data_IF_180973916119
#
_entry.id   IF_180973916119
#
_cell.length_a   1.000
_cell.length_b   1.000
_cell.length_c   1.000
_cell.angle_alpha   90.00
_cell.angle_beta   90.00
_cell.angle_gamma   90.00
#
_symmetry.space_group_name_H-M   'P 1'
#
loop_
_entity.id
_entity.type
_entity.pdbx_description
1 polymer ?
#
# COMPACT_ATOMS: atom_id res chain seq x y z
N UNK A 1 -29.64 35.90 5.52
CA UNK A 1 -29.95 34.30 5.49
C UNK A 1 -28.55 34.05 5.58
N UNK A 2 -28.49 33.76 7.42
CA UNK A 2 -27.14 33.21 7.75
C UNK A 2 -26.61 31.64 7.61
N UNK A 3 -25.65 31.10 6.80
CA UNK A 3 -25.27 29.93 6.31
C UNK A 3 -24.29 29.88 7.96
N UNK A 4 -24.87 28.29 8.50
CA UNK A 4 -24.41 28.24 9.58
C UNK A 4 -22.71 27.65 9.46
N UNK A 5 -21.80 28.06 10.56
CA UNK A 5 -20.63 28.15 10.34
C UNK A 5 -20.37 26.48 10.22
N UNK A 6 -20.06 25.62 9.79
CA UNK A 6 -18.92 24.67 9.21
C UNK A 6 -17.70 25.25 9.12
N UNK A 7 -17.06 25.64 10.46
CA UNK A 7 -16.14 26.21 10.65
C UNK A 7 -15.01 24.88 10.92
N UNK A 8 -15.17 23.60 10.03
CA UNK A 8 -14.05 22.74 10.68
C UNK A 8 -12.91 23.11 9.66
N UNK A 9 -12.12 23.09 10.80
CA UNK A 9 -10.67 23.55 10.05
C UNK A 9 -9.94 22.08 8.11
N UNK A 10 -9.49 22.46 8.08
CA UNK A 10 -9.28 22.25 6.71
C UNK A 10 -7.44 20.98 7.24
N UNK A 11 -8.03 19.94 7.10
CA UNK A 11 -6.92 19.02 7.39
C UNK A 11 -5.55 18.89 6.04
N UNK A 12 -4.61 19.66 6.52
CA UNK A 12 -3.65 20.25 6.06
C UNK A 12 -3.06 19.19 4.53
N UNK A 13 -3.03 18.00 5.25
CA UNK A 13 -2.51 16.48 5.01
C UNK A 13 -3.68 16.61 3.68
N UNK A 14 -4.41 16.10 3.93
CA UNK A 14 -5.66 15.97 2.94
C UNK A 14 -5.77 17.26 1.58
N UNK A 15 -5.83 18.48 2.36
CA UNK A 15 -5.22 19.30 1.30
C UNK A 15 -4.40 19.54 0.39
N UNK A 16 -3.44 19.07 0.99
CA UNK A 16 -1.77 18.79 0.03
C UNK A 16 -2.12 17.79 -0.69
N UNK A 17 -2.55 16.64 -0.60
CA UNK A 17 -3.07 15.41 -1.14
C UNK A 17 -3.71 16.22 -2.58
N UNK A 18 -4.81 16.52 -2.45
CA UNK A 18 -5.88 17.03 -3.13
C UNK A 18 -4.98 18.28 -3.92
N UNK A 19 -4.46 19.00 -3.82
CA UNK A 19 -3.64 20.18 -4.71
C UNK A 19 -2.94 19.57 -5.04
N UNK A 20 -2.00 18.34 -4.82
CA UNK A 20 -0.95 17.23 -5.70
C UNK A 20 -2.09 16.39 -7.01
N UNK A 21 -3.10 15.97 -6.79
CA UNK A 21 -4.52 15.20 -7.33
C UNK A 21 -4.55 16.20 -8.73
N UNK A 22 -4.80 17.32 -8.00
CA UNK A 22 -5.79 18.81 -9.40
C UNK A 22 -3.97 18.97 -9.78
N UNK A 23 -3.37 19.44 -9.16
CA UNK A 23 -1.91 19.43 -10.61
C UNK A 23 -1.45 18.78 -11.54
N UNK A 24 -1.76 17.22 -11.36
CA UNK A 24 -1.33 16.06 -12.20
C UNK A 24 -2.70 16.38 -13.28
N UNK A 25 -3.82 16.35 -12.56
CA UNK A 25 -5.14 16.55 -13.61
C UNK A 25 -4.84 17.55 -14.46
N UNK A 26 -4.68 18.67 -14.09
CA UNK A 26 -4.08 19.46 -15.36
C UNK A 26 -3.12 19.57 -15.88
N UNK A 27 -2.03 19.10 -15.69
CA UNK A 27 -1.46 18.55 -16.62
C UNK A 27 -1.36 17.72 -18.01
N UNK A 28 -2.14 17.13 -17.30
CA UNK A 28 -2.96 15.81 -18.03
C UNK A 28 -4.05 16.30 -19.09
N UNK A 29 -5.19 17.18 -18.58
CA UNK A 29 -6.22 17.85 -19.39
C UNK A 29 -5.53 18.68 -20.58
N UNK A 30 -6.29 17.92 -21.77
CA UNK A 30 -6.15 18.33 -23.14
C UNK A 30 -7.08 19.64 -23.22
N UNK A 31 -7.70 20.29 -22.21
CA UNK A 31 -8.87 21.47 -22.31
C UNK A 31 -8.43 22.71 -22.09
N UNK A 32 -7.09 22.61 -21.86
CA UNK A 32 -6.99 23.87 -21.45
C UNK A 32 -5.69 24.57 -22.67
N UNK A 33 -5.86 25.73 -22.29
CA UNK A 33 -4.47 26.25 -23.24
C UNK A 33 -3.29 26.24 -22.35
N UNK A 34 -2.18 26.18 -22.99
CA UNK A 34 -0.66 25.89 -22.82
C UNK A 34 -0.41 27.18 -21.14
N UNK A 35 -0.97 28.34 -22.05
CA UNK A 35 -0.96 29.87 -21.21
C UNK A 35 -1.92 29.27 -19.48
N UNK A 36 -2.72 29.41 -20.24
CA UNK A 36 -3.95 28.74 -18.61
C UNK A 36 -3.22 27.74 -18.32
N UNK A 37 -3.07 26.69 -18.49
CA UNK A 37 -1.91 25.59 -17.66
C UNK A 37 -0.84 26.12 -16.85
N UNK A 38 0.06 26.36 -17.87
CA UNK A 38 1.13 27.31 -17.19
C UNK A 38 0.79 28.15 -15.87
N UNK A 39 -0.42 28.91 -16.18
CA UNK A 39 -0.73 29.85 -14.53
C UNK A 39 -1.64 28.64 -13.67
N UNK A 40 -2.31 28.26 -13.69
CA UNK A 40 -2.72 27.31 -13.05
C UNK A 40 -1.88 26.43 -12.17
N UNK A 41 -0.70 25.94 -12.77
CA UNK A 41 0.03 25.39 -13.04
C UNK A 41 0.97 26.25 -11.49
N UNK A 42 1.21 27.10 -12.08
CA UNK A 42 2.22 28.00 -11.16
C UNK A 42 1.36 28.56 -9.73
N UNK A 43 -0.10 29.05 -9.85
CA UNK A 43 -0.77 29.21 -8.54
C UNK A 43 -1.16 27.91 -7.67
N UNK A 44 -1.05 26.80 -8.08
CA UNK A 44 -1.13 25.17 -7.16
C UNK A 44 0.18 25.21 -6.60
N UNK A 45 1.30 25.83 -7.17
CA UNK A 45 2.48 25.37 -7.12
C UNK A 45 2.92 25.59 -5.97
N UNK A 46 2.44 27.54 -5.46
CA UNK A 46 2.43 28.40 -4.73
C UNK A 46 1.57 28.34 -3.07
N UNK A 47 0.61 27.48 -3.40
CA UNK A 47 -0.15 26.99 -2.46
C UNK A 47 0.32 25.69 -1.78
N UNK A 48 1.13 24.72 -2.92
CA UNK A 48 1.50 23.90 -1.95
C UNK A 48 2.59 23.60 -0.61
N UNK A 49 2.91 24.69 -0.32
CA UNK A 49 3.69 25.35 1.00
C UNK A 49 3.04 26.22 1.80
N UNK A 50 1.52 26.27 1.66
CA UNK A 50 0.62 27.29 2.73
C UNK A 50 -0.57 26.50 3.30
N UNK A 51 -0.73 26.77 4.61
CA UNK A 51 -1.80 26.09 5.19
C UNK A 51 -2.73 26.30 4.55
N UNK A 52 -3.78 25.13 4.75
CA UNK A 52 -4.82 25.23 3.82
C UNK A 52 -5.92 26.25 4.41
N UNK A 53 -6.36 26.41 5.89
CA UNK A 53 -6.81 27.21 6.25
C UNK A 53 -6.41 28.39 5.73
N UNK A 54 -5.27 29.12 5.43
CA UNK A 54 -4.44 30.34 5.47
C UNK A 54 -4.97 30.18 3.83
N UNK A 55 -5.42 29.60 2.83
CA UNK A 55 -5.28 29.61 1.36
C UNK A 55 -6.90 29.55 1.38
N UNK A 56 -7.88 29.08 2.47
CA UNK A 56 -9.09 29.47 2.83
C UNK A 56 -9.41 30.68 3.05
N UNK A 57 -8.83 31.14 3.77
CA UNK A 57 -8.71 32.69 4.34
C UNK A 57 -8.50 33.66 3.35
N UNK A 58 -7.76 33.73 2.57
CA UNK A 58 -7.15 34.43 1.71
C UNK A 58 -8.47 34.39 0.13
N UNK A 59 -9.11 33.27 -0.07
CA UNK A 59 -10.02 33.15 -1.26
C UNK A 59 -10.63 33.64 -0.68
N UNK A 60 -11.37 33.23 0.37
CA UNK A 60 -12.65 33.83 0.73
C UNK A 60 -12.54 35.39 1.15
N UNK A 61 -11.61 35.72 1.75
CA UNK A 61 -11.43 37.53 1.14
C UNK A 61 -11.04 38.12 -0.27
N UNK A 62 -10.51 37.40 -0.88
CA UNK A 62 -10.48 38.01 -2.55
C UNK A 62 -12.13 37.93 -2.73
N UNK A 63 -12.40 36.77 -2.48
CA UNK A 63 -13.89 36.58 -2.80
C UNK A 63 -14.78 37.38 -2.72
N UNK A 64 -14.90 37.94 -1.51
CA UNK A 64 -15.62 38.43 -0.70
C UNK A 64 -15.58 39.92 -1.17
N UNK A 65 -13.94 40.71 -1.41
CA UNK A 65 -14.04 41.66 -1.71
C UNK A 65 -13.94 42.22 -3.77
N UNK A 66 -14.01 40.93 -4.32
CA UNK A 66 -14.35 40.96 -5.32
C UNK A 66 -15.78 41.78 -5.69
N UNK A 67 -16.85 40.87 -5.02
CA UNK A 67 -18.03 41.36 -5.62
C UNK A 67 -18.19 42.73 -5.00
N UNK A 68 -17.74 43.23 -4.28
CA UNK A 68 -18.05 45.11 -3.59
C UNK A 68 -17.49 46.03 -4.17
N UNK A 69 -16.85 45.99 -5.19
CA UNK A 69 -16.24 46.79 -6.22
C UNK A 69 -16.98 47.19 -7.68
N UNK A 70 -17.95 45.88 -7.90
CA UNK A 70 -19.13 45.99 -8.47
C UNK A 70 -20.14 46.90 -8.30
N UNK A 71 -20.95 47.10 -6.79
CA UNK A 71 -21.78 48.20 -6.97
C UNK A 71 -21.64 49.71 -6.95
N UNK A 72 -20.06 50.08 -6.63
CA UNK A 72 -19.71 51.42 -6.63
C UNK A 72 -19.53 52.02 -7.93
N UNK A 73 -19.80 51.23 -8.67
CA UNK A 73 -19.66 51.80 -10.05
C UNK A 73 -20.95 52.23 -10.66
N UNK A 74 -22.29 51.56 -10.33
CA UNK A 74 -23.47 51.58 -10.56
C UNK A 74 -24.08 52.85 -10.73
N UNK A 75 -23.62 53.94 -9.63
CA UNK A 75 -24.12 54.94 -9.04
C UNK A 75 -23.42 56.72 -9.35
N UNK A 76 -22.86 56.46 -10.60
CA UNK A 76 -22.74 57.82 -11.04
C UNK A 76 -22.92 57.84 -12.68
N UNK A 77 -23.93 58.11 -12.52
CA UNK A 77 -25.06 58.80 -13.35
C UNK A 77 -24.77 60.57 -13.09
N UNK A 78 -24.13 61.05 -13.16
CA UNK A 78 -23.89 62.33 -13.25
C UNK A 78 -24.73 62.88 -14.28
N UNK A 79 -25.52 63.72 -14.42
CA UNK A 79 -26.17 64.38 -15.23
C UNK A 79 -25.26 65.27 -16.73
N UNK A 80 -24.88 64.62 -17.62
CA UNK A 80 -24.39 65.79 -18.86
C UNK A 80 -25.00 65.24 -20.26
N UNK A 81 -25.86 66.61 -20.39
CA UNK A 81 -26.22 66.58 -21.49
C UNK A 81 -25.69 66.41 -23.16
N UNK A 82 -26.71 65.85 -23.67
CA UNK A 82 -26.64 65.91 -25.33
C UNK A 82 -25.47 66.49 -26.10
N UNK A 83 -24.90 65.37 -26.68
CA UNK A 83 -24.98 65.29 -28.22
C UNK A 83 -24.56 64.01 -28.87
N UNK A 84 -25.72 63.86 -29.90
CA UNK A 84 -26.18 62.96 -30.75
C UNK A 84 -24.23 62.38 -31.44
N UNK A 85 -24.51 60.76 -31.58
CA UNK A 85 -24.29 59.86 -32.86
C UNK A 85 -23.90 58.16 -32.48
N UNK A 86 -24.39 57.54 -33.18
CA UNK A 86 -24.21 56.28 -32.49
C UNK A 86 -23.22 55.29 -33.29
N UNK A 87 -22.38 54.78 -33.00
CA UNK A 87 -21.44 53.70 -33.28
C UNK A 87 -21.15 53.08 -32.41
N UNK A 88 -22.31 51.36 -32.53
CA UNK A 88 -21.82 49.83 -31.92
C UNK A 88 -20.31 50.03 -32.13
N UNK A 89 -19.66 49.44 -31.10
CA UNK A 89 -19.06 48.38 -30.80
C UNK A 89 -19.33 47.41 -29.37
N UNK A 90 -19.35 46.27 -29.71
CA UNK A 90 -20.24 45.09 -28.75
C UNK A 90 -19.06 44.33 -27.87
N UNK A 91 -18.50 45.14 -27.11
CA UNK A 91 -17.61 43.87 -26.52
C UNK A 91 -18.11 43.29 -24.99
N UNK A 92 -18.47 42.00 -25.79
CA UNK A 92 -18.85 40.72 -24.55
C UNK A 92 -18.10 40.80 -23.97
N UNK A 93 -18.64 41.04 -22.85
CA UNK A 93 -18.31 41.07 -21.58
C UNK A 93 -18.38 39.45 -20.98
N UNK A 94 -17.45 38.68 -20.76
CA UNK A 94 -17.48 36.88 -20.73
C UNK A 94 -17.56 37.15 -19.33
N UNK A 95 -18.29 37.08 -18.34
CA UNK A 95 -18.42 36.93 -16.92
C UNK A 95 -19.10 35.34 -17.55
N UNK A 96 -18.31 34.42 -17.34
CA UNK A 96 -18.37 33.15 -17.08
C UNK A 96 -18.65 32.72 -15.81
N UNK A 97 -19.29 32.36 -14.83
CA UNK A 97 -19.83 32.11 -13.22
C UNK A 97 -19.55 30.53 -13.99
N UNK A 98 -18.28 29.90 -13.37
CA UNK A 98 -18.43 28.30 -13.52
C UNK A 98 -19.38 27.92 -12.24
N UNK A 99 -21.05 27.36 -12.37
CA UNK A 99 -21.63 26.79 -11.94
C UNK A 99 -21.37 25.47 -11.28
N UNK A 100 -21.06 24.58 -10.85
CA UNK A 100 -20.35 23.69 -9.48
C UNK A 100 -21.70 22.99 -9.45
N UNK A 101 -22.81 22.87 -9.80
CA UNK A 101 -23.82 21.90 -9.15
C UNK A 101 -23.54 20.84 -10.30
N UNK A 102 -23.09 19.64 -9.92
CA UNK A 102 -22.99 18.73 -9.77
C UNK A 102 -24.59 17.99 -9.80
N UNK A 103 -25.15 17.45 -11.02
CA UNK A 103 -26.69 16.86 -11.57
C UNK A 103 -26.65 15.72 -11.55
N UNK A 104 -26.29 14.87 -10.61
CA UNK A 104 -26.64 13.26 -10.24
C UNK A 104 -28.17 13.49 -10.29
N UNK A 105 -29.08 12.83 -11.12
CA UNK A 105 -30.05 12.15 -12.00
C UNK A 105 -30.00 10.95 -12.03
N UNK A 106 -29.77 10.15 -10.64
CA UNK A 106 -30.29 8.67 -11.13
C UNK A 106 -31.31 7.86 -9.37
N UNK A 107 -32.08 8.27 -9.85
CA UNK A 107 -32.94 7.77 -8.73
C UNK A 107 -33.38 6.11 -9.01
N UNK A 108 -33.35 5.33 -7.62
CA UNK A 108 -34.37 4.53 -7.41
C UNK A 108 -33.78 3.90 -5.83
N UNK A 109 -34.90 4.01 -5.12
CA UNK A 109 -35.06 3.18 -3.56
C UNK A 109 -34.02 2.54 -2.77
N UNK A 110 -34.35 2.78 -1.83
CA UNK A 110 -34.39 1.98 -0.55
C UNK A 110 -35.22 2.34 0.59
N UNK A 111 -36.33 1.76 1.16
CA UNK A 111 -37.23 2.24 2.10
C UNK A 111 -36.17 1.88 2.99
N UNK A 112 -36.41 2.51 4.95
CA UNK A 112 -35.44 1.96 5.60
C UNK A 112 -36.75 1.10 6.97
N UNK A 113 -36.12 -0.25 6.71
CA UNK A 113 -36.89 -1.23 8.02
C UNK A 113 -35.80 -0.53 9.36
N UNK A 114 -35.85 -1.11 10.57
CA UNK A 114 -35.70 -0.34 12.11
C UNK A 114 -34.97 -1.48 12.62
N UNK A 115 -33.87 -0.82 13.22
CA UNK A 115 -32.74 -1.32 14.65
C UNK A 115 -33.74 -2.10 15.10
N UNK A 116 -32.70 -3.44 15.54
CA UNK A 116 -33.43 -4.69 16.60
C UNK A 116 -32.07 -4.71 17.64
N UNK A 117 -32.55 -4.22 18.75
CA UNK A 117 -31.75 -4.00 20.14
C UNK A 117 -30.87 -5.74 19.74
N UNK A 118 -29.63 -5.55 20.86
CA UNK A 118 -29.40 -6.42 21.81
C UNK A 118 -29.95 -7.67 22.32
N UNK A 119 -29.44 -9.23 22.27
CA UNK A 119 -29.73 -9.86 23.09
C UNK A 119 -28.12 -10.96 23.07
N UNK A 120 -27.44 -10.79 24.12
CA UNK A 120 -26.30 -11.59 24.62
C UNK A 120 -27.20 -12.48 25.47
N UNK A 121 -26.36 -13.92 24.85
CA UNK A 121 -26.59 -15.00 25.69
C UNK A 121 -25.34 -15.64 25.74
N UNK A 122 -24.83 -16.03 27.04
CA UNK A 122 -23.75 -16.47 27.26
C UNK A 122 -24.42 -18.30 27.54
N UNK A 123 -23.87 -19.18 26.53
CA UNK A 123 -23.94 -20.68 27.08
C UNK A 123 -21.98 -21.12 27.16
N UNK A 124 -21.72 -21.36 28.24
CA UNK A 124 -20.63 -21.96 28.35
C UNK A 124 -21.34 -23.52 28.00
N UNK A 125 -20.18 -24.32 26.93
CA UNK A 125 -20.29 -26.25 27.07
C UNK A 125 -18.62 -26.39 26.95
N UNK A 126 -18.33 -27.01 28.07
CA UNK A 126 -17.25 -27.89 27.68
C UNK A 126 -18.13 -29.32 27.45
N UNK A 127 -17.14 -30.14 26.97
CA UNK A 127 -17.58 -31.52 27.10
C UNK A 127 -16.28 -32.39 25.89
N UNK A 128 -15.10 -32.35 26.44
CA UNK A 128 -14.58 -33.59 26.33
C UNK A 128 -15.02 -35.05 25.76
N UNK A 129 -14.56 -35.46 24.77
CA UNK A 129 -14.60 -36.74 24.56
C UNK A 129 -13.70 -37.47 23.57
N UNK A 130 -12.86 -38.44 23.84
CA UNK A 130 -11.94 -39.23 23.55
C UNK A 130 -12.58 -40.13 22.49
N UNK A 131 -11.80 -40.99 21.21
CA UNK A 131 -11.96 -41.86 20.39
C UNK A 131 -11.29 -41.78 19.17
N UNK A 132 -10.16 -41.95 18.15
CA UNK A 132 -10.21 -43.57 18.40
C UNK A 132 -11.03 -44.24 17.29
N UNK A 133 -10.22 -44.47 15.84
CA UNK A 133 -10.02 -45.44 14.97
C UNK A 133 -9.37 -45.23 13.87
N UNK A 134 -8.29 -45.13 13.25
CA UNK A 134 -8.02 -46.21 12.52
C UNK A 134 -8.83 -46.51 11.23
N UNK A 135 -8.99 -45.92 10.39
CA UNK A 135 -8.96 -46.55 8.79
C UNK A 135 -7.95 -46.62 7.80
N UNK A 136 -7.56 -47.79 8.02
CA UNK A 136 -6.07 -48.18 6.42
C UNK A 136 -7.17 -47.97 5.24
N UNK A 137 -6.46 -47.21 4.40
CA UNK A 137 -6.94 -47.74 3.02
C UNK A 137 -5.76 -47.40 2.03
N UNK A 138 -5.34 -48.61 1.64
CA UNK A 138 -4.30 -48.81 0.81
C UNK A 138 -5.39 -49.49 -0.35
N UNK A 139 -4.29 -49.46 -1.19
CA UNK A 139 -4.45 -49.89 -2.63
C UNK A 139 -5.95 -50.51 -3.41
N UNK A 140 -5.57 -49.79 -4.71
CA UNK A 140 -5.70 -50.43 -5.81
C UNK A 140 -5.21 -49.91 -6.79
N UNK A 141 -4.36 -49.94 -7.89
CA UNK A 141 -4.13 -49.61 -8.97
C UNK A 141 -3.91 -50.81 -9.92
N UNK A 142 -4.29 -50.89 -11.26
CA UNK A 142 -3.70 -51.26 -12.00
C UNK A 142 -3.98 -50.21 -13.72
N UNK A 143 -3.18 -50.38 -14.30
CA UNK A 143 -2.43 -50.58 -15.61
C UNK A 143 -3.77 -51.23 -16.37
N UNK A 144 -3.39 -50.44 -17.90
CA UNK A 144 -4.16 -50.88 -19.41
C UNK A 144 -4.24 -50.19 -20.19
N UNK A 145 -3.65 -49.93 -21.25
CA UNK A 145 -3.80 -50.44 -22.17
C UNK A 145 -4.07 -48.97 -23.11
N UNK A 146 -3.30 -48.56 -24.36
CA UNK A 146 -3.44 -48.18 -25.63
C UNK A 146 -4.70 -47.68 -26.10
N UNK A 147 -4.31 -46.90 -26.88
CA UNK A 147 -5.51 -46.08 -28.42
C UNK A 147 -4.52 -45.59 -28.79
N UNK A 148 -4.31 -45.77 -30.16
CA UNK A 148 -3.92 -44.86 -31.20
C UNK A 148 -5.03 -44.06 -31.88
N UNK A 149 -4.26 -43.33 -32.47
CA UNK A 149 -4.98 -42.89 -33.59
C UNK A 149 -6.09 -42.14 -33.78
N UNK A 150 -5.88 -40.83 -33.87
CA UNK A 150 -7.12 -39.86 -35.15
C UNK A 150 -6.33 -38.46 -35.28
N UNK A 151 -5.89 -38.72 -36.18
CA UNK A 151 -5.69 -37.49 -36.93
C UNK A 151 -6.62 -36.98 -37.72
N UNK A 152 -6.61 -34.79 -37.23
CA UNK A 152 -7.50 -34.31 -37.87
C UNK A 152 -6.80 -32.74 -37.60
N UNK A 153 -6.19 -32.82 -39.16
CA UNK A 153 -5.55 -31.10 -39.56
C UNK A 153 -7.15 -30.47 -39.22
N UNK A 154 -6.67 -29.01 -39.22
CA UNK A 154 -7.08 -28.56 -40.72
C UNK A 154 -6.07 -27.16 -40.42
N UNK A 155 -5.97 -26.40 -41.70
CA UNK A 155 -5.82 -25.31 -42.39
C UNK A 155 -5.03 -24.13 -41.89
N UNK A 156 -3.60 -24.49 -42.78
CA UNK A 156 -2.94 -23.07 -42.73
C UNK A 156 -3.36 -22.87 -43.81
N UNK A 157 -3.71 -20.86 -42.65
CA UNK A 157 -4.06 -19.78 -43.92
C UNK A 157 -2.51 -19.45 -44.17
N UNK A 158 -2.75 -19.68 -45.76
CA UNK A 158 -1.45 -18.72 -46.56
C UNK A 158 -2.22 -17.52 -46.44
N UNK A 159 -0.90 -16.30 -46.07
CA UNK A 159 -1.28 -15.05 -46.23
C UNK A 159 -0.13 -14.47 -47.14
N UNK A 160 -0.52 -14.36 -48.35
CA UNK A 160 0.45 -13.46 -49.30
C UNK A 160 0.86 -12.14 -49.04
N UNK A 161 2.73 -12.66 -49.36
CA UNK A 161 3.54 -11.19 -49.03
C UNK A 161 3.53 -10.53 -50.02
N UNK A 162 2.77 -9.51 -50.12
CA UNK A 162 3.21 -8.17 -51.14
C UNK A 162 4.21 -7.42 -51.04
N UNK A 163 4.90 -8.15 -52.07
CA UNK A 163 6.62 -7.17 -52.72
C UNK A 163 5.76 -5.81 -52.59
N UNK A 164 6.66 -5.09 -51.50
CA UNK A 164 6.86 -3.75 -51.63
C UNK A 164 8.09 -3.33 -51.07
N UNK A 165 8.51 -2.72 -52.94
CA UNK A 165 9.41 -2.36 -53.50
C UNK A 165 10.60 -1.09 -52.49
N UNK A 166 11.93 -1.11 -52.11
CA UNK A 166 12.27 -0.31 -51.04
C UNK A 166 13.31 0.73 -52.14
N UNK A 167 12.14 1.76 -52.30
CA UNK A 167 13.24 2.74 -52.84
C UNK A 167 13.54 3.69 -51.58
N UNK A 168 14.84 4.06 -51.79
CA UNK A 168 15.83 5.00 -51.16
C UNK A 168 15.47 6.00 -50.20
N UNK A 169 16.02 6.11 -49.02
CA UNK A 169 15.83 7.18 -48.17
C UNK A 169 17.55 7.74 -47.24
N UNK A 170 17.64 9.16 -47.62
CA UNK A 170 18.86 9.68 -47.50
C UNK A 170 19.26 9.02 -45.84
N UNK A 171 20.80 9.38 -45.71
CA UNK A 171 21.28 9.29 -44.91
C UNK A 171 20.93 10.36 -43.75
N UNK A 172 20.08 10.30 -42.90
CA UNK A 172 20.24 11.30 -42.10
C UNK A 172 21.18 11.24 -40.46
N UNK A 173 22.38 12.37 -40.35
CA UNK A 173 23.37 12.37 -39.50
C UNK A 173 23.05 11.77 -38.24
N UNK A 174 23.33 10.64 -37.99
CA UNK A 174 23.21 10.13 -36.48
C UNK A 174 23.73 10.94 -35.09
N UNK A 175 22.68 12.06 -34.55
CA UNK A 175 23.35 13.25 -34.03
C UNK A 175 23.14 11.92 -32.63
N UNK A 176 24.03 12.38 -32.04
CA UNK A 176 24.02 11.11 -30.66
C UNK A 176 23.23 12.33 -29.39
N UNK A 177 22.05 11.44 -28.99
CA UNK A 177 21.09 11.84 -28.39
C UNK A 177 21.14 10.96 -26.83
N UNK A 178 22.44 10.57 -26.98
CA UNK A 178 23.03 9.59 -25.61
C UNK A 178 23.32 10.64 -24.52
N UNK A 179 23.12 11.78 -24.83
CA UNK A 179 23.46 13.07 -23.65
C UNK A 179 23.00 13.65 -22.81
N UNK A 180 21.54 13.30 -22.39
CA UNK A 180 20.52 13.92 -21.64
C UNK A 180 19.89 13.30 -20.35
N UNK A 181 20.38 12.24 -20.14
CA UNK A 181 19.98 11.30 -18.63
C UNK A 181 21.74 11.23 -18.15
N UNK A 182 22.25 12.30 -17.56
CA UNK A 182 23.42 12.79 -17.39
C UNK A 182 23.12 12.14 -15.84
N UNK A 183 23.42 11.20 -15.07
CA UNK A 183 23.12 10.76 -13.61
C UNK A 183 24.01 11.13 -12.59
N UNK A 184 23.83 12.96 -12.84
CA UNK A 184 24.76 13.88 -12.01
C UNK A 184 23.66 14.75 -11.41
N UNK A 185 22.73 14.64 -11.92
CA UNK A 185 21.42 15.13 -10.53
C UNK A 185 20.48 14.36 -9.73
N UNK A 186 21.25 13.95 -9.26
CA UNK A 186 21.05 12.78 -7.91
C UNK A 186 21.27 13.76 -6.59
N UNK A 187 20.63 14.75 -6.35
CA UNK A 187 20.43 15.37 -5.39
C UNK A 187 20.59 14.65 -4.29
N UNK A 188 21.29 14.78 -3.38
CA UNK A 188 21.22 14.10 -1.61
C UNK A 188 19.82 14.48 -1.36
N UNK A 189 18.80 13.86 -1.61
CA UNK A 189 17.50 13.90 -1.21
C UNK A 189 17.97 14.07 0.30
N UNK A 190 17.31 15.22 1.29
CA UNK A 190 17.07 15.50 2.66
C UNK A 190 16.08 13.80 2.96
N UNK A 191 16.07 13.79 4.58
CA UNK A 191 15.77 12.11 4.54
C UNK A 191 13.83 12.61 4.54
N UNK A 192 13.92 13.86 4.97
CA UNK A 192 11.94 14.62 4.70
C UNK A 192 11.64 13.95 2.88
N UNK A 193 12.86 13.97 2.53
CA UNK A 193 12.24 13.71 1.04
C UNK A 193 12.40 12.91 0.46
N UNK A 194 12.90 11.53 1.13
CA UNK A 194 12.89 9.97 1.36
C UNK A 194 11.23 9.96 1.79
N UNK A 195 11.39 10.05 3.19
CA UNK A 195 10.13 9.47 4.23
C UNK A 195 9.01 10.19 3.94
N UNK A 196 7.30 10.11 3.70
CA UNK A 196 6.22 11.05 3.49
C UNK A 196 6.43 11.89 4.84
N UNK A 197 5.99 12.92 4.78
CA UNK A 197 5.46 13.59 6.15
C UNK A 197 4.98 12.60 6.96
N UNK A 198 3.70 12.16 6.56
CA UNK A 198 2.81 10.88 6.64
C UNK A 198 3.82 10.11 7.21
N UNK A 199 4.81 9.45 6.95
CA UNK A 199 5.69 8.25 7.18
C UNK A 199 6.24 8.78 8.67
N UNK A 200 6.68 10.01 8.47
CA UNK A 200 7.29 10.51 9.65
C UNK A 200 6.50 10.60 10.87
N UNK A 201 5.54 11.03 10.62
CA UNK A 201 4.76 11.29 11.74
C UNK A 201 3.85 9.94 12.23
N UNK A 202 3.72 9.18 11.80
CA UNK A 202 3.17 7.66 11.92
C UNK A 202 4.54 7.10 12.35
N UNK A 203 5.59 7.49 12.16
CA UNK A 203 6.76 6.82 12.95
C UNK A 203 6.83 7.28 13.93
N UNK A 204 6.58 8.57 14.56
CA UNK A 204 6.39 9.23 15.52
C UNK A 204 5.81 9.15 16.53
N UNK A 205 5.02 8.55 15.75
CA UNK A 205 3.37 7.88 16.28
C UNK A 205 3.28 6.20 17.23
N UNK A 206 4.42 5.98 16.23
CA UNK A 206 4.96 4.36 16.67
C UNK A 206 6.06 4.46 18.18
N UNK A 207 6.89 5.11 17.65
CA UNK A 207 7.96 5.47 19.29
C UNK A 207 7.02 5.94 20.01
N UNK A 208 6.40 6.89 20.12
CA UNK A 208 5.78 7.69 21.36
C UNK A 208 5.29 6.66 22.01
N UNK A 209 4.49 5.83 21.10
CA UNK A 209 3.41 4.63 22.03
C UNK A 209 3.69 3.04 21.60
N UNK A 210 5.36 3.39 21.71
CA UNK A 210 5.93 1.99 21.81
C UNK A 210 5.66 0.89 22.22
N UNK A 211 5.13 0.80 23.39
CA UNK A 211 4.21 -0.60 24.27
C UNK A 211 3.11 -1.12 23.40
N UNK A 212 2.46 -0.12 22.89
CA UNK A 212 0.97 -0.39 22.74
C UNK A 212 1.25 -0.70 21.09
N UNK A 213 2.03 0.25 20.13
CA UNK A 213 2.71 -0.41 19.15
C UNK A 213 3.11 -1.58 18.64
N UNK A 214 4.15 -2.10 20.12
CA UNK A 214 4.47 -3.44 19.80
C UNK A 214 3.43 -4.78 19.85
N UNK A 215 2.35 -4.11 20.61
CA UNK A 215 1.41 -5.15 20.83
C UNK A 215 0.58 -5.24 19.22
N UNK A 216 0.09 -4.18 19.07
CA UNK A 216 -0.71 -4.37 17.27
C UNK A 216 0.24 -4.54 16.21
N UNK A 217 2.11 -4.14 16.43
CA UNK A 217 2.65 -4.80 15.27
C UNK A 217 2.63 -6.78 15.63
N UNK A 218 2.89 -7.10 16.93
CA UNK A 218 2.44 -8.62 17.28
C UNK A 218 1.29 -9.27 16.75
N UNK A 219 0.19 -8.57 16.82
CA UNK A 219 -1.04 -8.80 16.33
C UNK A 219 -0.87 -8.90 14.91
N UNK A 220 -0.45 -7.63 14.16
CA UNK A 220 -0.34 -7.69 12.43
C UNK A 220 0.49 -8.69 12.16
N UNK A 221 1.29 -8.99 12.43
CA UNK A 221 2.43 -10.17 12.01
C UNK A 221 2.30 -11.47 12.62
N UNK A 222 1.13 -11.33 13.90
CA UNK A 222 0.52 -13.22 13.68
C UNK A 222 -0.39 -13.17 12.50
N UNK A 223 -1.63 -12.31 12.29
CA UNK A 223 -2.70 -12.56 11.69
C UNK A 223 -2.14 -12.59 10.04
N UNK A 224 -0.95 -11.73 9.49
CA UNK A 224 -0.22 -11.92 8.23
C UNK A 224 0.66 -13.23 7.89
N UNK A 225 1.34 -13.60 8.93
CA UNK A 225 2.11 -14.85 9.19
C UNK A 225 0.60 -16.03 8.77
N UNK A 226 -0.47 -16.10 9.51
CA UNK A 226 -1.59 -16.97 9.29
C UNK A 226 -2.25 -16.74 8.00
N UNK A 227 -1.99 -15.60 7.37
CA UNK A 227 -3.12 -15.68 6.27
C UNK A 227 -2.30 -15.96 4.87
N UNK A 228 -0.85 -16.87 5.07
CA UNK A 228 -0.22 -17.82 4.06
C UNK A 228 0.45 -18.20 4.52
N UNK A 229 0.94 -19.15 3.80
CA UNK A 229 1.62 -20.31 4.34
C UNK A 229 2.85 -20.56 2.62
N UNK A 230 4.39 -21.19 2.71
CA UNK A 230 5.10 -21.38 1.71
C UNK A 230 5.61 -22.75 2.21
N UNK A 231 5.20 -23.59 1.24
CA UNK A 231 5.77 -24.67 1.77
C UNK A 231 7.02 -24.81 0.46
N UNK A 232 8.37 -25.26 1.10
CA UNK A 232 9.23 -25.40 0.14
C UNK A 232 10.06 -26.78 0.63
N UNK A 233 9.62 -27.80 0.46
CA UNK A 233 10.29 -29.23 0.61
C UNK A 233 11.58 -28.96 0.21
N UNK A 234 12.66 -29.39 1.11
CA UNK A 234 13.82 -30.07 0.89
C UNK A 234 13.88 -31.31 0.11
N UNK A 235 14.35 -30.85 -0.67
CA UNK A 235 14.54 -32.06 -2.11
C UNK A 235 15.46 -33.00 -1.44
N UNK A 236 15.24 -34.54 -0.93
CA UNK A 236 15.65 -35.29 -0.10
C UNK A 236 17.21 -35.89 -1.67
N UNK A 237 16.72 -35.62 -2.53
CA UNK A 237 17.66 -35.80 -4.22
C UNK A 237 17.17 -34.40 -4.89
N UNK A 238 18.17 -34.71 -5.12
CA UNK A 238 18.47 -33.37 -6.54
C UNK A 238 17.80 -33.61 -7.66
N UNK A 239 17.51 -34.64 -7.80
CA UNK A 239 16.20 -35.35 -8.72
C UNK A 239 15.26 -34.55 -8.62
N UNK A 240 14.59 -34.48 -7.67
CA UNK A 240 12.78 -35.12 -7.08
C UNK A 240 12.36 -33.42 -6.73
N UNK A 241 12.43 -32.54 -7.60
CA UNK A 241 11.91 -31.00 -7.47
C UNK A 241 10.71 -31.46 -6.85
N UNK A 242 9.71 -30.97 -5.34
CA UNK A 242 8.77 -31.09 -4.45
C UNK A 242 8.20 -29.88 -5.22
N UNK A 243 6.82 -29.73 -5.89
CA UNK A 243 5.94 -29.02 -6.28
C UNK A 243 6.16 -28.03 -5.06
N UNK A 244 6.60 -26.78 -4.98
CA UNK A 244 6.18 -25.61 -3.98
C UNK A 244 5.25 -24.97 -4.24
N UNK A 245 4.81 -25.31 -2.92
CA UNK A 245 2.91 -24.63 -2.57
C UNK A 245 3.12 -23.18 -1.66
N UNK A 246 2.12 -22.66 -2.69
CA UNK A 246 2.28 -21.39 -2.51
C UNK A 246 1.00 -21.23 -1.73
N UNK A 247 0.11 -21.29 -0.58
CA UNK A 247 -0.88 -21.53 -0.24
C UNK A 247 -1.43 -20.22 0.27
N UNK A 248 -2.20 -19.08 -0.31
CA UNK A 248 -2.37 -18.29 0.54
C UNK A 248 -4.30 -18.22 1.33
N UNK A 249 -4.27 -18.76 2.78
CA UNK A 249 -5.46 -19.06 3.28
C UNK A 249 -6.38 -17.87 3.26
N UNK A 250 -5.77 -16.25 3.20
CA UNK A 250 -7.10 -15.36 3.75
C UNK A 250 -6.42 -14.48 2.89
N UNK A 251 -7.52 -13.31 1.68
CA UNK A 251 -7.21 -12.01 1.19
C UNK A 251 -7.16 -11.07 1.52
N UNK A 252 -6.61 -10.03 2.24
CA UNK A 252 -6.70 -8.90 2.88
C UNK A 252 -7.13 -7.58 1.27
N UNK A 253 -7.79 -6.65 1.68
CA UNK A 253 -8.07 -5.65 0.65
C UNK A 253 -7.25 -5.12 0.53
N UNK A 254 -7.01 -4.75 -1.11
CA UNK A 254 -5.23 -4.98 -2.04
C UNK A 254 -4.63 -3.58 -1.10
N UNK A 255 -5.14 -2.40 -0.99
CA UNK A 255 -4.61 -1.38 -0.52
C UNK A 255 -4.38 -1.41 0.98
N UNK A 256 -5.19 -1.97 1.31
CA UNK A 256 -5.33 -2.52 3.55
C UNK A 256 -3.51 -1.89 3.80
N UNK A 257 -3.11 -1.66 4.92
CA UNK A 257 -2.31 -2.31 5.55
C UNK A 257 -1.99 -3.55 5.42
N UNK A 258 -2.84 -4.26 6.13
CA UNK A 258 -2.59 -6.11 6.44
C UNK A 258 -2.06 -6.80 4.74
N UNK A 259 -2.80 -6.54 3.49
CA UNK A 259 -2.52 -6.71 2.18
C UNK A 259 -0.81 -5.94 1.83
N UNK A 260 -0.71 -4.85 2.22
CA UNK A 260 0.64 -4.51 1.99
C UNK A 260 1.77 -5.13 2.87
N UNK A 261 1.48 -5.45 4.36
CA UNK A 261 2.24 -6.40 4.82
C UNK A 261 2.67 -7.92 4.60
N UNK A 262 1.56 -8.29 4.08
CA UNK A 262 1.46 -9.88 3.72
C UNK A 262 2.22 -9.53 2.27
N UNK A 263 2.36 -8.83 1.47
CA UNK A 263 2.99 -8.70 0.15
C UNK A 263 4.69 -8.47 0.83
N UNK A 264 5.11 -7.15 1.76
CA UNK A 264 6.22 -7.38 1.97
C UNK A 264 6.76 -8.46 2.67
N UNK A 265 5.87 -9.70 3.47
CA UNK A 265 6.21 -10.42 3.98
C UNK A 265 6.07 -12.25 2.56
N UNK A 266 5.42 -12.02 2.01
CA UNK A 266 6.02 -12.93 0.79
C UNK A 266 7.08 -12.78 0.28
N UNK A 267 7.49 -11.50 -0.03
CA UNK A 267 8.83 -11.03 -0.72
C UNK A 267 10.17 -11.26 0.07
N UNK A 268 9.75 -11.20 1.31
CA UNK A 268 10.80 -11.75 2.53
C UNK A 268 10.86 -13.13 2.54
N UNK A 269 9.95 -14.17 2.63
CA UNK A 269 10.01 -15.81 2.57
C UNK A 269 10.71 -16.05 1.00
N UNK A 270 9.92 -15.59 0.01
CA UNK A 270 10.27 -15.97 -1.55
C UNK A 270 12.18 -15.29 -1.29
N UNK A 271 12.69 -14.26 -1.04
CA UNK A 271 13.72 -13.76 -0.13
C UNK A 271 14.89 -14.60 -0.20
N UNK A 272 14.16 -15.35 1.06
CA UNK A 272 14.74 -16.40 2.03
C UNK A 272 15.15 -17.75 1.48
N UNK A 273 14.17 -18.44 0.51
CA UNK A 273 14.30 -18.97 -0.48
C UNK A 273 14.75 -19.13 -1.58
N UNK A 274 15.52 -17.63 -1.96
CA UNK A 274 16.19 -17.96 -2.84
C UNK A 274 17.68 -17.44 -2.45
N UNK A 275 17.48 -16.89 -1.14
CA UNK A 275 19.27 -16.89 -0.75
C UNK A 275 19.55 -18.49 0.15
N UNK A 276 18.72 -19.39 -0.08
CA UNK A 276 18.63 -20.90 0.46
C UNK A 276 19.18 -21.20 -0.87
N UNK A 277 18.36 -21.53 -1.97
CA UNK A 277 19.05 -21.95 -2.78
C UNK A 277 20.47 -21.26 -3.58
N UNK A 278 20.71 -20.53 -3.39
CA UNK A 278 22.27 -19.85 -4.09
C UNK A 278 23.08 -20.79 -2.82
N UNK A 279 22.95 -21.28 -2.17
CA UNK A 279 24.21 -22.50 -1.15
C UNK A 279 24.18 -23.30 -1.28
N UNK A 280 22.85 -23.90 -2.01
CA UNK A 280 23.05 -25.22 -2.29
C UNK A 280 22.76 -25.66 -4.31
N UNK A 281 22.53 -25.05 -4.77
CA UNK A 281 22.29 -24.72 -6.50
C UNK A 281 23.47 -24.06 -7.10
N UNK A 282 23.39 -24.38 -8.57
CA UNK A 282 24.11 -23.85 -9.30
C UNK A 282 23.24 -22.36 -9.80
N UNK A 283 23.77 -21.09 -10.14
CA UNK A 283 23.05 -20.16 -10.60
C UNK A 283 22.04 -20.66 -11.84
N UNK A 284 22.21 -21.55 -12.67
CA UNK A 284 20.93 -21.65 -13.51
C UNK A 284 20.04 -22.09 -13.22
N UNK A 285 20.18 -23.23 -11.99
CA UNK A 285 19.12 -23.56 -11.03
C UNK A 285 18.13 -22.50 -10.50
N UNK A 286 19.10 -21.70 -9.62
CA UNK A 286 18.48 -20.78 -9.24
C UNK A 286 17.89 -19.78 -9.58
N UNK A 287 18.00 -19.61 -10.77
CA UNK A 287 17.38 -18.79 -11.84
C UNK A 287 15.94 -19.81 -12.24
N UNK A 288 15.82 -20.66 -12.64
CA UNK A 288 14.89 -21.51 -12.65
C UNK A 288 13.78 -21.76 -11.70
N UNK A 289 14.49 -21.58 -10.87
CA UNK A 289 13.33 -21.62 -9.25
C UNK A 289 12.98 -20.13 -9.09
N UNK A 290 14.09 -19.62 -9.08
CA UNK A 290 13.05 -18.08 -8.56
C UNK A 290 12.03 -17.81 -10.00
N UNK A 291 12.04 -18.25 -11.20
CA UNK A 291 11.35 -18.09 -12.03
C UNK A 291 9.40 -18.89 -11.84
N UNK A 292 9.95 -20.34 -11.28
CA UNK A 292 9.30 -21.06 -10.52
C UNK A 292 8.20 -20.28 -9.42
N UNK A 293 8.88 -19.68 -8.30
CA UNK A 293 8.12 -19.30 -7.55
C UNK A 293 7.81 -17.87 -8.00
N UNK A 294 8.11 -16.97 -8.28
CA UNK A 294 7.58 -15.92 -9.19
C UNK A 294 5.98 -16.67 -9.96
N UNK A 295 6.01 -17.64 -10.78
CA UNK A 295 5.04 -18.00 -11.73
C UNK A 295 3.72 -18.32 -10.77
N UNK A 296 4.19 -19.22 -9.38
CA UNK A 296 3.86 -19.66 -8.37
C UNK A 296 3.02 -18.54 -7.44
N UNK A 297 3.62 -17.38 -7.29
CA UNK A 297 3.50 -16.29 -6.53
C UNK A 297 2.12 -15.57 -7.44
N UNK A 298 2.64 -15.37 -8.35
CA UNK A 298 1.50 -14.70 -9.72
C UNK A 298 0.33 -15.39 -9.78
N UNK A 299 0.73 -16.57 -10.15
CA UNK A 299 -1.02 -17.50 -10.17
C UNK A 299 -1.64 -17.29 -9.35
N UNK A 300 -1.34 -17.39 -7.71
CA UNK A 300 -2.12 -17.51 -6.52
C UNK A 300 -2.42 -15.51 -6.41
N UNK A 301 -1.04 -14.85 -6.61
CA UNK A 301 -1.61 -13.09 -6.57
C UNK A 301 -2.25 -12.69 -8.07
N UNK A 302 -2.64 -13.53 -9.09
CA UNK A 302 -3.36 -12.93 -10.50
C UNK A 302 -4.87 -12.56 -9.27
N UNK A 303 -5.53 -12.81 -8.33
CA UNK A 303 -6.75 -12.51 -7.79
C UNK A 303 -6.18 -10.68 -7.52
N UNK A 304 -4.94 -10.20 -6.80
CA UNK A 304 -4.68 -9.24 -5.92
C UNK A 304 -4.42 -8.14 -7.19
N UNK A 305 -3.90 -7.74 -8.51
CA UNK A 305 -3.51 -7.01 -9.29
C UNK A 305 -4.08 -6.72 -10.57
N UNK A 306 -4.68 -6.06 -11.43
CA UNK A 306 -4.69 -5.53 -12.35
C UNK A 306 -2.77 -4.60 -12.75
N UNK A 307 -2.10 -4.87 -12.01
CA UNK A 307 -1.30 -4.07 -11.90
C UNK A 307 -0.37 -5.34 -13.31
N UNK A 308 0.10 -4.53 -14.65
CA UNK A 308 0.52 -5.03 -15.05
C UNK A 308 1.37 -5.66 -15.11
N UNK A 309 1.91 -6.86 -15.92
CA UNK A 309 2.89 -7.75 -15.74
C UNK A 309 4.85 -7.29 -14.87
N UNK A 310 4.21 -7.16 -13.13
CA UNK A 310 5.48 -6.97 -12.74
C UNK A 310 6.80 -7.88 -13.49
N UNK A 311 7.81 -7.32 -13.86
CA UNK A 311 8.94 -7.60 -14.53
C UNK A 311 9.76 -8.69 -13.54
N UNK A 312 10.05 -9.52 -13.86
CA UNK A 312 10.61 -10.97 -12.90
C UNK A 312 11.94 -10.45 -12.26
N UNK A 313 12.90 -9.36 -12.76
CA UNK A 313 13.68 -8.44 -12.48
C UNK A 313 13.92 -7.76 -11.05
N UNK A 314 12.85 -7.13 -11.62
CA UNK A 314 12.21 -6.01 -9.95
C UNK A 314 11.71 -6.98 -8.78
N UNK A 315 10.93 -8.38 -8.95
CA UNK A 315 10.65 -8.74 -8.11
C UNK A 315 12.16 -9.59 -7.15
N UNK A 316 13.17 -9.75 -7.99
CA UNK A 316 14.59 -10.38 -7.60
C UNK A 316 14.83 -8.95 -6.60
N UNK A 317 14.76 -8.32 -7.38
CA UNK A 317 15.88 -6.56 -6.30
C UNK A 317 14.26 -6.40 -5.39
N UNK A 318 13.59 -6.94 -5.37
CA UNK A 318 12.71 -6.26 -3.92
C UNK A 318 12.67 -7.77 -2.64
N UNK A 319 12.57 -8.40 -3.48
CA UNK A 319 12.91 -10.12 -2.57
C UNK A 319 14.25 -9.33 -1.97
N UNK A 320 15.20 -9.41 -2.73
CA UNK A 320 16.88 -9.17 -1.96
C UNK A 320 16.71 -7.79 -1.15
N UNK A 321 16.29 -6.53 -1.43
CA UNK A 321 15.75 -5.70 -0.71
C UNK A 321 15.48 -5.50 0.77
N UNK A 322 14.21 -6.53 0.82
CA UNK A 322 13.72 -7.11 2.16
C UNK A 322 14.00 -7.83 2.86
N UNK A 323 15.01 -8.99 2.33
CA UNK A 323 15.75 -9.69 2.97
C UNK A 323 16.95 -9.22 3.55
N UNK A 324 17.53 -8.26 2.91
CA UNK A 324 18.21 -7.04 3.51
C UNK A 324 18.43 -6.55 4.84
N UNK A 325 16.69 -5.22 4.47
CA UNK A 325 16.44 -4.84 5.49
C UNK A 325 15.92 -5.56 6.93
N UNK A 326 15.70 -6.95 6.77
CA UNK A 326 14.24 -7.64 7.65
C UNK A 326 15.89 -8.30 8.71
N UNK A 327 17.39 -8.15 8.15
CA UNK A 327 18.76 -9.08 8.45
C UNK A 327 19.31 -8.33 9.79
N UNK A 328 19.13 -6.26 8.67
CA UNK A 328 19.55 -4.58 9.69
C UNK A 328 18.75 -4.72 10.71
N UNK A 329 17.50 -4.89 10.45
CA UNK A 329 16.48 -4.12 11.32
C UNK A 329 15.82 -5.00 12.09
N UNK A 330 15.65 -6.35 11.74
CA UNK A 330 14.68 -6.88 12.53
C UNK A 330 13.04 -7.45 11.46
N UNK A 331 12.57 -7.96 11.72
CA UNK A 331 11.10 -8.31 11.20
C UNK A 331 10.25 -7.25 11.35
N UNK A 332 9.80 -6.43 12.23
CA UNK A 332 8.46 -5.80 12.11
C UNK A 332 8.81 -4.82 11.26
N UNK A 333 9.94 -4.45 10.26
CA UNK A 333 9.76 -3.28 9.61
C UNK A 333 8.91 -3.65 8.35
N UNK A 334 8.42 -4.69 8.27
CA UNK A 334 7.70 -5.27 6.93
C UNK A 334 6.44 -5.09 7.59
N UNK A 335 6.09 -5.11 8.73
CA UNK A 335 4.88 -4.59 9.30
C UNK A 335 4.33 -3.44 9.79
N UNK A 336 5.17 -2.61 9.11
CA UNK A 336 5.00 -0.81 8.97
C UNK A 336 4.84 -0.02 7.54
N UNK A 337 3.98 -0.73 7.16
CA UNK A 337 3.51 -0.35 6.00
C UNK A 337 2.98 1.18 5.48
N UNK A 338 2.95 1.52 6.35
CA UNK A 338 2.81 3.47 6.86
C UNK A 338 3.92 4.46 7.09
N UNK A 339 5.14 3.45 6.86
CA UNK A 339 6.81 4.06 6.83
C UNK A 339 6.96 3.62 5.86
N UNK A 340 6.81 2.56 5.61
CA UNK A 340 7.82 1.70 4.28
C UNK A 340 6.72 0.69 3.88
N UNK A 341 6.25 1.24 2.73
CA UNK A 341 5.14 0.66 1.96
C UNK A 341 6.30 -0.21 0.54
N UNK A 342 5.51 -1.29 0.54
CA UNK A 342 6.15 -1.90 -0.80
C UNK A 342 6.49 -1.05 -2.05
N UNK A 343 6.16 -0.48 -2.62
CA UNK A 343 6.62 0.05 -3.37
C UNK A 343 7.47 1.27 -3.61
N UNK A 344 7.62 1.75 -1.79
CA UNK A 344 9.01 2.41 -1.37
C UNK A 344 9.78 1.88 -1.87
N UNK A 345 9.86 0.73 -0.90
CA UNK A 345 11.45 -0.18 -1.34
C UNK A 345 11.55 -1.04 -2.47
N UNK A 346 10.35 -1.05 -3.38
CA UNK A 346 10.50 -1.46 -4.83
C UNK A 346 11.12 -0.23 -5.56
N UNK A 347 11.29 1.35 -5.65
CA UNK A 347 11.37 2.52 -6.17
C UNK A 347 12.66 3.04 -5.33
N UNK A 348 13.76 2.76 -4.31
CA UNK A 348 14.40 3.35 -3.41
C UNK A 348 15.68 3.06 -4.13
N UNK A 349 16.67 3.87 -4.54
CA UNK A 349 17.99 3.63 -4.98
C UNK A 349 18.75 3.42 -3.46
N UNK A 350 19.53 2.37 -4.02
CA UNK A 350 20.76 1.74 -3.27
C UNK A 350 20.91 2.75 -1.91
N UNK A 351 21.72 3.91 -2.06
CA UNK A 351 21.61 4.66 -1.58
C UNK A 351 20.92 5.23 -0.01
N UNK A 352 19.59 5.93 -0.73
CA UNK A 352 18.24 6.02 -0.24
C UNK A 352 18.03 5.06 0.85
N UNK A 353 17.89 3.85 0.34
CA UNK A 353 18.05 2.69 0.94
C UNK A 353 19.03 2.99 2.46
N UNK A 354 20.01 2.73 2.42
CA UNK A 354 20.77 2.91 3.12
C UNK A 354 20.45 4.15 4.54
N UNK A 355 20.23 5.06 4.04
CA UNK A 355 19.73 6.59 4.62
C UNK A 355 18.81 6.01 5.57
N UNK A 356 17.72 5.36 5.26
CA UNK A 356 16.20 5.25 5.83
C UNK A 356 16.54 3.92 6.37
N UNK A 357 17.13 2.77 6.33
CA UNK A 357 17.99 1.74 7.20
C UNK A 357 18.43 2.75 8.45
N UNK A 358 19.54 3.40 8.20
CA UNK A 358 20.14 3.98 9.37
C UNK A 358 19.06 4.92 10.26
N UNK A 359 18.06 5.75 9.69
CA UNK A 359 17.19 6.69 10.48
C UNK A 359 16.27 5.47 11.08
N UNK A 360 15.76 4.26 10.28
CA UNK A 360 14.65 3.55 11.13
C UNK A 360 15.39 2.56 12.28
N UNK A 361 16.45 2.21 11.96
CA UNK A 361 17.39 1.81 13.05
C UNK A 361 17.71 2.61 14.27
N UNK A 362 18.18 3.25 14.09
CA UNK A 362 18.12 4.48 15.41
C UNK A 362 17.08 4.89 16.02
N UNK A 363 15.63 4.91 15.56
CA UNK A 363 14.27 5.15 16.21
C UNK A 363 13.37 4.32 16.66
N UNK A 364 14.13 2.85 15.85
CA UNK A 364 12.87 1.77 16.22
C UNK A 364 13.82 0.29 16.31
N UNK A 365 15.24 0.79 17.46
CA UNK A 365 15.57 -0.52 17.83
C UNK A 365 14.99 -1.13 18.83
N UNK A 366 14.36 -1.03 19.42
CA UNK A 366 13.09 -1.60 20.47
C UNK A 366 12.28 -2.15 19.86
N UNK A 367 11.77 -2.53 18.69
CA UNK A 367 11.04 -3.24 18.31
C UNK A 367 12.09 -4.34 17.33
N UNK A 368 13.08 -4.29 17.19
CA UNK A 368 13.83 -5.35 16.14
C UNK A 368 13.62 -6.54 16.89
N UNK A 369 13.83 -7.16 18.00
CA UNK A 369 13.53 -8.23 18.44
C UNK A 369 11.99 -8.89 18.58
N UNK A 370 10.66 -8.17 18.66
CA UNK A 370 9.86 -8.77 18.28
C UNK A 370 9.21 -9.54 18.02
N UNK A 371 10.05 -10.48 16.90
CA UNK A 371 9.86 -11.58 16.05
C UNK A 371 11.16 -12.14 15.17
N UNK A 372 10.83 -13.01 15.35
CA UNK A 372 11.79 -13.62 14.02
C UNK A 372 12.07 -14.93 13.40
N UNK A 373 12.56 -15.28 12.49
CA UNK A 373 12.35 -16.92 11.81
C UNK A 373 13.25 -17.43 12.88
N UNK A 374 13.06 -18.68 12.84
CA UNK A 374 13.87 -19.28 13.70
C UNK A 374 14.87 -20.35 12.27
N UNK A 375 15.90 -21.54 12.40
CA UNK A 375 16.76 -22.11 11.09
C UNK A 375 15.30 -22.89 10.51
N UNK A 376 14.46 -23.14 10.97
CA UNK A 376 12.97 -24.17 10.32
C UNK A 376 12.27 -23.49 10.15
N UNK A 377 12.03 -22.12 10.17
CA UNK A 377 11.28 -21.17 9.02
C UNK A 377 10.10 -20.82 10.49
N UNK A 378 10.53 -21.36 11.41
CA UNK A 378 9.08 -21.16 12.33
C UNK A 378 9.41 -19.88 12.94
N UNK A 379 8.14 -19.11 12.75
CA UNK A 379 7.80 -17.74 13.68
C UNK A 379 8.19 -17.23 14.90
N UNK A 380 9.27 -17.03 15.76
CA UNK A 380 8.80 -17.49 16.95
C UNK A 380 8.97 -15.34 17.46
N UNK A 381 8.09 -15.29 18.35
CA UNK A 381 7.59 -13.99 19.16
C UNK A 381 8.51 -13.88 20.32
N UNK A 382 8.70 -12.62 20.37
CA UNK A 382 8.49 -12.19 21.98
C UNK A 382 8.07 -12.12 23.13
N UNK A 383 7.93 -13.35 24.06
CA UNK A 383 7.17 -13.43 24.93
C UNK A 383 7.27 -12.53 25.88
N UNK A 384 6.23 -11.57 26.48
CA UNK A 384 6.15 -10.89 27.31
C UNK A 384 6.12 -11.10 28.70
N UNK A 385 6.80 -12.34 29.02
CA UNK A 385 6.44 -13.18 30.54
C UNK A 385 7.10 -12.49 31.30
N UNK A 386 8.07 -11.18 31.12
CA UNK A 386 8.37 -10.70 32.27
C UNK A 386 8.05 -9.46 33.04
N UNK A 387 6.29 -8.80 32.32
CA UNK A 387 5.64 -8.18 32.98
C UNK A 387 4.71 -8.67 34.20
N UNK A 388 4.39 -9.86 34.24
CA UNK A 388 3.41 -10.26 35.27
C UNK A 388 3.79 -11.08 36.60
N UNK A 389 5.06 -10.94 36.93
CA UNK A 389 6.10 -11.71 38.16
C UNK A 389 6.53 -10.36 39.14
N UNK A 390 5.59 -9.08 38.70
CA UNK A 390 6.04 -8.25 40.06
C UNK A 390 4.83 -7.83 40.99
N UNK A 391 3.71 -8.85 41.01
CA UNK A 391 2.80 -8.73 41.88
C UNK A 391 2.74 -9.47 42.93
N UNK A 392 4.10 -9.24 43.61
CA UNK A 392 4.05 -10.15 45.09
C UNK A 392 4.26 -9.26 46.07
N UNK A 393 3.44 -8.85 47.07
CA UNK A 393 3.70 -8.81 48.07
C UNK A 393 3.20 -7.38 49.06
N UNK A 394 2.52 -6.81 48.55
CA UNK A 394 1.22 -6.50 50.11
C UNK A 394 0.92 -6.97 51.02
N UNK A 395 1.58 -7.96 52.13
CA UNK A 395 1.79 -8.45 53.65
C UNK A 395 1.18 -7.46 53.97
N UNK A 396 -0.43 -7.32 53.92
CA UNK A 396 -1.57 -6.70 55.35
C UNK A 396 -1.33 -7.77 56.27
N UNK A 397 -0.44 -7.49 56.97
CA UNK A 397 -1.01 -7.56 58.76
C UNK A 397 -2.17 -8.53 59.10
N UNK A 398 -1.62 -9.56 60.04
CA UNK A 398 -1.90 -10.17 60.80
C UNK A 398 -2.95 -9.09 61.90
N UNK A 399 -4.23 -9.97 62.02
CA UNK A 399 -5.40 -10.09 63.47
C UNK A 399 -6.01 -11.06 63.06
N UNK A 400 -6.42 -11.92 63.74
CA UNK A 400 -6.04 -12.21 64.86
C UNK A 400 -7.41 -13.33 65.51
N UNK A 401 -7.80 -14.35 66.51
CA UNK A 401 -8.73 -14.86 67.24
C UNK A 401 -9.35 -16.13 66.51
N UNK A 402 -8.74 -17.26 66.70
CA UNK A 402 -9.18 -18.23 67.59
C UNK A 402 -10.74 -18.71 67.04
N UNK A 403 -10.94 -20.17 67.16
CA UNK A 403 -11.24 -20.57 68.30
C UNK A 403 -11.85 -22.29 67.45
N UNK A 404 -11.35 -23.46 68.11
CA UNK A 404 -12.04 -24.27 68.36
C UNK A 404 -12.70 -25.37 67.38
N UNK A 405 -12.60 -27.16 66.97
CA UNK A 405 -12.63 -27.64 68.25
C UNK A 405 -12.67 -29.16 67.07
N UNK A 406 -11.63 -29.98 67.78
CA UNK A 406 -12.05 -31.72 67.81
C UNK A 406 -13.83 -31.72 67.08
N UNK A 407 -13.85 -33.03 66.54
CA UNK A 407 -13.31 -34.50 66.54
C UNK A 407 -13.28 -35.65 65.50
N UNK A 408 -12.53 -36.74 65.96
CA UNK A 408 -12.04 -37.94 64.66
C UNK A 408 -13.83 -38.17 64.54
N UNK A 409 -13.37 -39.42 63.93
CA UNK A 409 -13.63 -41.02 63.96
C UNK A 409 -13.96 -41.69 62.60
N UNK A 410 -12.95 -42.73 62.41
CA UNK A 410 -12.96 -44.11 62.08
C UNK A 410 -12.82 -44.11 60.06
#
# INVERSE_FOLDING_TARGET
>A
MSFPENDKLIDNDLFKFYSQYKLCKIEKSSDLSNSEKAAIIAILKSFQFVDGNTVRFIMNEAFEHSSADSSLLANKKDDTAAHDDPTYSETKSMVNVIDLTLNDKSSLNSNPEPTDDNQAHILSSSSSSSGSSDDDFRASRPAGLDSDNVSLNPRKRKYASLHQQSKGKERAEETDMQGILSNDAFHVMSLQDLLTVVALVGLGNIVRHAEESKRRLQERIKTVNASFDIQAPFPDDISTYGTETFNIKTHFEVKSRLSQSQENLAAYKIGKLIERDRNYFSKSIVNENMKRYHQALSKKLKFYSHSEKQDLLHLSIYCKRVVHLVGKMGLYTLFIPEVLPPYRIKLTTPDNFEKIENYLNQRCTYFKNIAYYDQDGTLKMEDNKNNHAKDVGHSGSSSGSSSTSQFPSN
#
